data_IF_683983264589
#
_entry.id   IF_683983264589
#
_cell.length_a   1.000
_cell.length_b   1.000
_cell.length_c   1.000
_cell.angle_alpha   90.00
_cell.angle_beta   90.00
_cell.angle_gamma   90.00
#
_symmetry.space_group_name_H-M   'P 1'
#
loop_
_entity.id
_entity.type
_entity.pdbx_description
1 polymer ?
#
# COMPACT_ATOMS: atom_id res chain seq x y z
N UNK A 1 8.82 -25.84 -7.86
CA UNK A 1 8.90 -24.69 -6.78
C UNK A 1 10.39 -23.39 -7.10
N UNK A 2 9.66 -22.21 -6.55
CA UNK A 2 10.15 -20.99 -6.85
C UNK A 2 9.70 -20.32 -8.35
N UNK A 3 8.62 -19.52 -7.75
CA UNK A 3 7.91 -18.68 -9.25
C UNK A 3 7.86 -16.80 -8.53
N UNK A 4 8.01 -17.05 -7.20
CA UNK A 4 7.51 -15.62 -6.38
C UNK A 4 8.69 -14.97 -5.92
N UNK A 5 10.04 -15.17 -5.81
CA UNK A 5 11.65 -14.43 -5.60
C UNK A 5 11.28 -12.97 -6.38
N UNK A 6 10.84 -12.72 -7.15
CA UNK A 6 10.78 -11.70 -7.86
C UNK A 6 9.64 -10.58 -7.19
N UNK A 7 8.96 -11.42 -6.67
CA UNK A 7 7.39 -10.58 -6.68
C UNK A 7 7.86 -10.21 -4.99
N UNK A 8 8.63 -11.10 -4.02
CA UNK A 8 8.93 -10.60 -2.99
C UNK A 8 9.76 -9.65 -2.38
N UNK A 9 10.44 -9.76 -3.44
CA UNK A 9 11.95 -8.92 -3.39
C UNK A 9 11.14 -7.38 -3.92
N UNK A 10 10.42 -7.30 -5.07
CA UNK A 10 9.44 -5.94 -5.33
C UNK A 10 8.75 -5.95 -4.09
N UNK A 11 7.64 -6.52 -3.50
CA UNK A 11 6.87 -5.77 -2.24
C UNK A 11 8.12 -5.30 -1.36
N UNK A 12 9.08 -6.17 -0.65
CA UNK A 12 9.95 -5.86 0.42
C UNK A 12 10.33 -4.32 -0.18
N UNK A 13 10.93 -3.79 -1.50
CA UNK A 13 11.55 -2.49 -2.04
C UNK A 13 10.47 -1.79 -1.71
N UNK A 14 8.95 -2.10 -1.59
CA UNK A 14 8.12 -0.79 -2.32
C UNK A 14 7.58 -0.91 -0.85
N UNK A 15 7.15 -1.69 0.36
CA UNK A 15 7.23 -1.18 1.49
C UNK A 15 5.02 -2.04 0.92
N UNK A 16 4.88 -2.92 2.33
CA UNK A 16 3.65 -3.67 2.14
C UNK A 16 2.39 -2.63 2.67
N UNK A 17 2.81 -1.66 3.26
CA UNK A 17 1.66 -0.59 3.69
C UNK A 17 2.45 0.75 3.63
N UNK A 18 1.00 1.63 3.71
CA UNK A 18 1.60 3.40 3.94
C UNK A 18 1.16 4.12 4.97
N UNK A 19 1.66 4.79 5.58
CA UNK A 19 0.84 5.83 6.69
C UNK A 19 0.97 7.03 5.95
N UNK A 20 -0.45 7.42 5.80
CA UNK A 20 -0.91 9.07 5.41
C UNK A 20 -1.75 9.85 6.33
N UNK A 21 -1.25 11.26 6.18
CA UNK A 21 -1.80 11.81 7.16
C UNK A 21 -3.47 12.69 6.64
N UNK A 22 -3.96 12.52 8.44
CA UNK A 22 -5.83 12.58 7.55
C UNK A 22 -5.52 14.39 7.93
N UNK A 23 -5.89 15.15 7.16
CA UNK A 23 -6.51 16.58 7.58
C UNK A 23 -7.68 17.21 7.18
N UNK A 24 -8.60 17.87 7.84
CA UNK A 24 -9.67 18.34 7.37
C UNK A 24 -10.60 17.02 6.94
N UNK A 25 -10.36 16.38 7.61
CA UNK A 25 -10.99 15.07 6.79
C UNK A 25 -10.71 14.60 5.24
N UNK A 26 -9.51 14.83 5.13
CA UNK A 26 -8.79 14.53 3.66
C UNK A 26 -7.38 13.93 3.84
N UNK A 27 -7.10 12.97 2.99
CA UNK A 27 -5.70 12.92 2.83
C UNK A 27 -5.04 13.88 2.63
N UNK A 28 -3.97 13.74 3.42
CA UNK A 28 -2.72 14.79 2.49
C UNK A 28 -2.08 14.16 2.05
N UNK A 29 -1.72 14.72 0.68
CA UNK A 29 -1.35 14.16 -0.60
C UNK A 29 -0.81 15.77 -1.15
N UNK A 30 0.73 15.37 -1.78
CA UNK A 30 0.88 16.46 -2.97
C UNK A 30 0.05 16.61 -3.71
N UNK A 31 0.14 17.17 -5.00
CA UNK A 31 -0.15 17.55 -6.26
C UNK A 31 0.01 16.45 -7.11
N UNK A 32 1.55 15.51 -6.53
CA UNK A 32 1.70 14.36 -7.59
C UNK A 32 1.78 12.96 -7.03
N UNK A 33 1.07 12.99 -5.83
CA UNK A 33 1.61 11.82 -4.64
C UNK A 33 0.07 11.28 -4.88
N UNK A 34 0.04 9.94 -5.40
CA UNK A 34 -1.11 8.80 -5.55
C UNK A 34 -1.00 7.86 -4.67
N UNK A 35 -1.81 6.77 -4.38
CA UNK A 35 -2.14 5.98 -3.40
C UNK A 35 -2.13 4.45 -4.28
N UNK A 36 -1.35 3.93 -4.17
CA UNK A 36 -1.28 2.40 -5.33
C UNK A 36 -1.55 0.97 -4.23
N UNK A 37 -2.12 0.00 -4.92
CA UNK A 37 -1.85 -1.37 -5.08
C UNK A 37 -1.32 -1.96 -5.54
N UNK A 38 0.47 -2.01 -5.16
CA UNK A 38 1.08 -2.78 -6.40
C UNK A 38 0.99 -4.67 -5.96
N UNK A 39 0.17 -5.18 -7.03
CA UNK A 39 0.48 -6.81 -7.25
C UNK A 39 1.77 -6.74 -8.08
N UNK A 40 2.11 -7.56 -7.28
CA UNK A 40 3.81 -8.03 -7.89
C UNK A 40 3.51 -9.70 -8.27
N UNK A 41 2.69 -10.28 -8.10
CA UNK A 41 2.38 -11.85 -8.22
C UNK A 41 1.07 -12.51 -8.57
N UNK A 42 0.43 -11.70 -9.67
CA UNK A 42 -1.17 -11.74 -10.14
C UNK A 42 -1.14 -12.78 -11.20
N UNK A 43 -2.17 -12.95 -11.50
CA UNK A 43 -3.71 -12.51 -11.40
C UNK A 43 -4.29 -13.05 -9.92
N UNK A 44 -4.55 -12.49 -8.68
CA UNK A 44 -5.15 -13.35 -7.58
C UNK A 44 -5.56 -12.45 -6.94
N UNK A 45 -7.13 -12.70 -6.53
CA UNK A 45 -7.77 -11.92 -5.52
C UNK A 45 -6.94 -11.89 -3.94
N UNK A 46 -6.65 -10.72 -3.95
CA UNK A 46 -5.81 -10.18 -2.88
C UNK A 46 -7.11 -9.27 -1.92
N UNK A 47 -6.61 -9.09 -0.42
CA UNK A 47 -7.09 -8.50 0.53
C UNK A 47 -6.34 -7.30 1.24
N UNK A 48 -6.88 -6.10 1.40
CA UNK A 48 -5.97 -5.17 1.75
C UNK A 48 -6.98 -4.49 2.83
N UNK A 49 -6.02 -3.94 4.37
CA UNK A 49 -7.00 -3.46 4.92
C UNK A 49 -6.67 -2.07 4.76
N UNK A 50 -7.51 -1.24 5.54
CA UNK A 50 -7.92 0.82 6.16
C UNK A 50 -8.05 0.28 7.33
N UNK A 51 -6.93 1.15 8.19
CA UNK A 51 -6.89 1.51 9.55
C UNK A 51 -6.54 2.79 9.89
N UNK A 52 -8.50 4.00 9.80
CA UNK A 52 -8.12 5.36 10.79
C UNK A 52 -7.64 5.01 12.16
N UNK A 53 -6.85 5.68 12.30
CA UNK A 53 -6.33 6.51 14.27
C UNK A 53 -6.34 7.85 14.30
N UNK A 54 -7.17 7.77 15.37
CA UNK A 54 -7.22 9.01 16.25
C UNK A 54 -6.76 8.84 17.75
N UNK A 55 -6.33 10.06 17.51
CA UNK A 55 -5.71 10.59 18.93
C UNK A 55 -7.15 10.77 19.85
N UNK A 56 -7.30 10.16 20.93
CA UNK A 56 -8.44 10.38 22.10
C UNK A 56 -7.94 11.56 22.33
#
# INVERSE_FOLDING_TARGET
>A
MGGNTAAHLKASTVGPSQHIIIHDGQLLLGTWQGIYFCEFDGPRNRTYYVKILSLQ
#
